data_IF_783775724330
#
_entry.id   IF_783775724330
#
_cell.length_a   1.000
_cell.length_b   1.000
_cell.length_c   1.000
_cell.angle_alpha   90.00
_cell.angle_beta   90.00
_cell.angle_gamma   90.00
#
_symmetry.space_group_name_H-M   'P 1'
#
loop_
_entity.id
_entity.type
_entity.pdbx_description
1 polymer ?
#
# COMPACT_ATOMS: atom_id res chain seq x y z
N UNK A 1 4.65 31.13 -43.50
CA UNK A 1 5.94 31.47 -42.38
C UNK A 1 5.49 31.91 -41.05
N UNK A 2 5.59 31.47 -39.78
CA UNK A 2 6.00 29.93 -39.61
C UNK A 2 5.73 29.45 -38.31
N UNK A 3 6.32 28.37 -37.83
CA UNK A 3 6.43 28.19 -36.49
C UNK A 3 5.58 28.40 -35.24
N UNK A 4 5.19 27.92 -34.62
CA UNK A 4 5.57 27.25 -33.71
C UNK A 4 5.04 26.79 -32.21
N UNK A 5 4.66 25.50 -31.49
CA UNK A 5 3.70 25.64 -30.52
C UNK A 5 4.50 26.28 -29.07
N UNK A 6 3.61 26.91 -28.48
CA UNK A 6 4.14 26.86 -26.97
C UNK A 6 3.86 25.99 -26.03
N UNK A 7 4.83 24.87 -26.07
CA UNK A 7 4.52 24.40 -25.19
C UNK A 7 5.82 24.59 -24.18
N UNK A 8 5.57 25.48 -23.04
CA UNK A 8 6.39 25.55 -21.69
C UNK A 8 6.37 24.63 -21.40
N UNK A 9 7.14 23.81 -21.47
CA UNK A 9 7.58 22.11 -21.05
C UNK A 9 7.86 22.43 -19.48
N UNK A 10 6.55 21.49 -18.68
CA UNK A 10 6.84 21.30 -17.81
C UNK A 10 7.97 20.61 -17.30
N UNK A 11 9.44 21.23 -17.71
CA UNK A 11 10.79 21.08 -17.17
C UNK A 11 11.10 21.75 -15.67
N UNK A 12 10.46 23.24 -16.24
CA UNK A 12 10.78 24.01 -15.31
C UNK A 12 9.97 24.11 -14.26
N UNK A 13 9.39 23.75 -13.76
CA UNK A 13 8.15 23.52 -12.72
C UNK A 13 8.86 22.58 -11.96
N UNK A 14 9.51 22.24 -11.64
CA UNK A 14 10.23 20.85 -10.83
C UNK A 14 12.04 21.18 -10.39
N UNK A 15 12.66 22.09 -11.13
CA UNK A 15 14.21 21.95 -11.15
C UNK A 15 14.16 22.67 -9.41
N UNK A 16 13.56 23.54 -8.47
CA UNK A 16 13.54 23.74 -7.01
C UNK A 16 13.36 22.08 -6.22
N UNK A 17 12.79 21.98 -6.83
CA UNK A 17 11.91 20.38 -5.88
C UNK A 17 13.22 19.51 -5.39
N UNK A 18 13.48 18.63 -4.48
CA UNK A 18 14.64 17.64 -4.16
C UNK A 18 13.92 16.17 -4.48
N UNK A 19 15.00 15.91 -5.20
CA UNK A 19 15.44 14.64 -5.74
C UNK A 19 14.25 13.67 -5.55
N UNK A 20 13.95 13.23 -4.28
CA UNK A 20 13.05 12.39 -3.90
C UNK A 20 11.43 12.61 -4.48
N UNK A 21 11.07 14.00 -4.00
CA UNK A 21 10.11 14.58 -4.68
C UNK A 21 9.68 13.99 -5.99
N UNK A 22 10.78 14.56 -6.87
CA UNK A 22 10.23 14.37 -8.05
C UNK A 22 10.13 12.81 -8.44
N UNK A 23 10.79 12.19 -7.57
CA UNK A 23 11.23 10.49 -8.27
C UNK A 23 9.39 9.86 -7.56
N UNK A 24 9.17 10.19 -6.58
CA UNK A 24 7.87 9.45 -5.96
C UNK A 24 6.73 10.25 -6.24
N UNK A 25 6.70 11.71 -6.90
CA UNK A 25 5.65 11.77 -8.13
C UNK A 25 5.41 11.34 -9.32
N UNK A 26 7.00 10.86 -9.81
CA UNK A 26 6.66 10.01 -10.99
C UNK A 26 6.33 8.87 -10.52
N UNK A 27 6.27 7.89 -9.49
CA UNK A 27 6.19 6.75 -9.42
C UNK A 27 4.57 6.82 -9.14
N UNK A 28 4.06 7.60 -8.30
CA UNK A 28 2.29 8.08 -7.90
C UNK A 28 1.87 8.32 -9.66
N UNK A 29 2.31 9.37 -9.95
CA UNK A 29 1.77 9.20 -11.29
C UNK A 29 1.83 8.11 -12.45
N UNK A 30 2.90 7.27 -12.47
CA UNK A 30 3.14 5.93 -13.48
C UNK A 30 1.70 5.04 -12.92
N UNK A 31 1.93 4.63 -11.59
CA UNK A 31 1.15 3.67 -10.95
C UNK A 31 -0.83 4.42 -10.82
N UNK A 32 -0.79 5.13 -10.91
CA UNK A 32 -2.06 6.60 -11.53
C UNK A 32 -2.66 5.57 -12.89
N UNK A 33 -1.56 6.19 -14.12
CA UNK A 33 -1.81 5.99 -15.11
C UNK A 33 -2.48 4.71 -15.69
N UNK A 34 -1.27 3.75 -15.20
CA UNK A 34 -1.25 2.73 -15.41
C UNK A 34 -2.95 1.89 -14.80
N UNK A 35 -3.72 2.45 -13.95
CA UNK A 35 -4.99 1.62 -13.61
C UNK A 35 -6.33 2.70 -14.42
N UNK A 36 -5.49 3.51 -14.85
CA UNK A 36 -6.70 4.16 -15.97
C UNK A 36 -7.74 5.22 -15.40
N UNK A 37 -7.20 5.77 -14.96
CA UNK A 37 -7.78 6.98 -14.52
C UNK A 37 -7.97 8.00 -15.60
N UNK A 38 -9.51 7.52 -16.60
CA UNK A 38 -9.29 8.13 -18.23
C UNK A 38 -10.00 9.25 -17.10
N UNK A 39 -9.40 10.53 -17.46
CA UNK A 39 -10.02 11.95 -17.59
C UNK A 39 -11.11 12.63 -17.02
N UNK A 40 -11.42 13.40 -16.16
CA UNK A 40 -12.16 14.58 -15.97
C UNK A 40 -11.79 15.63 -14.97
N UNK A 41 -10.62 16.69 -14.89
CA UNK A 41 -10.08 17.05 -13.52
C UNK A 41 -8.42 17.80 -14.41
N UNK A 42 -8.39 18.71 -15.39
CA UNK A 42 -7.06 19.16 -15.26
C UNK A 42 -7.58 20.24 -14.39
N UNK A 43 -7.65 19.98 -12.90
CA UNK A 43 -6.94 20.37 -11.63
C UNK A 43 -6.03 19.78 -10.93
N UNK A 44 -4.76 19.65 -10.84
CA UNK A 44 -4.16 20.33 -10.65
C UNK A 44 -2.61 19.96 -11.13
N UNK A 45 -1.71 20.31 -12.06
CA UNK A 45 -0.44 19.79 -12.54
C UNK A 45 0.35 20.58 -11.52
N UNK A 46 0.21 20.48 -10.37
CA UNK A 46 1.26 21.06 -9.27
C UNK A 46 1.23 20.17 -8.34
N UNK A 47 0.04 19.43 -7.98
CA UNK A 47 -0.18 18.77 -6.34
C UNK A 47 0.75 17.34 -6.82
N UNK A 48 1.70 17.04 -5.93
CA UNK A 48 2.75 16.57 -6.48
C UNK A 48 2.57 15.31 -6.46
N UNK A 49 0.76 14.62 -6.04
CA UNK A 49 0.06 13.57 -5.66
C UNK A 49 1.15 12.56 -4.43
N UNK A 50 1.81 12.29 -4.01
CA UNK A 50 2.90 12.27 -2.96
C UNK A 50 2.10 13.14 -1.60
N UNK A 51 1.65 12.67 -0.41
CA UNK A 51 1.73 13.08 1.05
C UNK A 51 2.36 13.99 1.36
N UNK A 52 1.87 15.25 2.17
CA UNK A 52 2.59 15.94 2.31
C UNK A 52 3.82 15.82 3.45
N UNK A 53 3.55 15.13 3.98
CA UNK A 53 4.38 14.13 4.98
C UNK A 53 5.27 13.22 5.23
N UNK A 54 5.18 12.62 3.87
CA UNK A 54 6.36 11.84 2.78
C UNK A 54 7.21 12.89 2.46
N UNK A 55 7.19 14.27 2.06
CA UNK A 55 7.62 14.68 1.01
C UNK A 55 9.08 14.98 1.47
N UNK A 56 8.49 15.74 3.12
CA UNK A 56 8.71 16.36 4.15
C UNK A 56 9.81 15.26 5.19
N UNK A 57 9.12 13.96 5.09
CA UNK A 57 9.90 13.32 5.96
C UNK A 57 10.28 11.99 5.21
N UNK A 58 11.43 12.60 3.96
CA UNK A 58 12.16 11.69 3.38
C UNK A 58 13.50 12.31 3.48
N UNK A 59 14.80 11.20 3.76
CA UNK A 59 15.93 11.61 4.51
C UNK A 59 16.81 12.03 3.41
N UNK A 60 17.23 12.97 3.21
CA UNK A 60 17.41 13.45 1.97
C UNK A 60 19.60 12.78 2.02
N UNK A 61 19.84 12.35 2.54
CA UNK A 61 20.77 11.79 3.07
C UNK A 61 20.75 10.34 2.45
N UNK A 62 19.60 9.44 2.65
CA UNK A 62 19.06 8.24 2.61
C UNK A 62 19.45 7.78 0.72
N UNK A 63 19.31 6.84 0.47
CA UNK A 63 18.91 6.27 -0.92
C UNK A 63 17.37 7.36 -1.66
N UNK A 64 17.69 7.29 -2.95
CA UNK A 64 16.21 8.12 -3.25
C UNK A 64 15.26 6.96 -3.23
N UNK A 65 13.95 7.26 -3.85
CA UNK A 65 13.07 6.57 -3.93
C UNK A 65 13.35 5.25 -5.28
N UNK A 66 14.01 5.83 -6.55
CA UNK A 66 14.35 5.10 -7.20
C UNK A 66 15.13 4.03 -7.23
N UNK A 67 16.13 4.26 -6.34
CA UNK A 67 17.66 3.58 -5.60
C UNK A 67 17.01 2.80 -4.73
N UNK A 68 15.57 2.89 -4.15
CA UNK A 68 14.78 2.08 -3.13
C UNK A 68 14.41 0.49 -4.46
N UNK A 69 13.50 0.72 -5.11
CA UNK A 69 12.97 0.14 -6.35
C UNK A 69 13.70 -0.28 -7.12
N UNK A 70 14.81 -0.21 -7.40
CA UNK A 70 15.92 -0.31 -8.41
C UNK A 70 16.98 -1.80 -7.79
N UNK A 71 16.98 -1.31 -6.28
CA UNK A 71 17.49 -2.84 -5.41
C UNK A 71 17.07 -4.15 -5.59
N UNK A 72 15.62 -3.77 -5.87
CA UNK A 72 15.06 -5.30 -6.20
C UNK A 72 14.17 -5.65 -5.07
N UNK A 73 13.10 -6.40 -4.70
CA UNK A 73 12.38 -7.28 -3.78
C UNK A 73 13.58 -8.42 -3.15
N UNK A 74 13.82 -8.09 -1.86
CA UNK A 74 15.12 -9.30 -0.97
C UNK A 74 15.95 -8.28 -0.56
N UNK A 75 16.51 -7.09 -1.88
CA UNK A 75 17.07 -6.29 -1.37
C UNK A 75 17.06 -4.98 -1.00
N UNK A 76 15.95 -4.71 -1.03
CA UNK A 76 15.60 -2.94 -0.44
C UNK A 76 15.56 -2.48 0.92
N UNK A 77 16.49 -1.63 1.10
CA UNK A 77 17.33 -1.08 2.22
C UNK A 77 16.11 -0.77 3.17
N UNK A 78 16.26 -0.81 4.46
CA UNK A 78 15.13 -0.64 5.31
C UNK A 78 14.50 0.56 5.25
N UNK A 79 13.63 0.90 6.03
CA UNK A 79 12.60 2.17 5.57
C UNK A 79 13.27 3.28 6.44
N UNK A 80 14.02 2.90 7.57
CA UNK A 80 14.30 4.36 8.86
C UNK A 80 16.48 4.62 7.74
N UNK A 81 16.53 3.98 6.85
CA UNK A 81 17.85 4.28 6.00
C UNK A 81 17.38 5.45 5.30
N UNK A 82 16.47 6.11 4.45
CA UNK A 82 15.71 6.45 3.83
C UNK A 82 14.40 7.52 4.45
N UNK A 83 13.82 7.07 5.55
CA UNK A 83 12.42 7.81 6.19
C UNK A 83 13.44 8.18 7.22
N UNK A 84 12.69 9.37 7.72
CA UNK A 84 12.97 10.12 8.82
C UNK A 84 12.10 9.28 10.08
N UNK A 85 12.58 9.66 11.49
CA UNK A 85 12.29 8.48 13.03
C UNK A 85 10.63 9.43 12.98
N UNK A 86 10.76 10.87 13.13
CA UNK A 86 9.41 11.83 13.15
C UNK A 86 7.97 11.06 12.09
N UNK A 87 8.48 10.80 10.73
CA UNK A 87 7.82 10.81 9.62
C UNK A 87 7.02 9.09 9.88
N UNK A 88 8.16 8.16 10.58
CA UNK A 88 7.98 6.41 10.51
C UNK A 88 6.76 6.54 11.49
N UNK A 89 7.40 7.30 12.90
CA UNK A 89 5.91 7.71 13.63
C UNK A 89 4.85 7.67 13.13
N UNK A 90 4.79 9.04 13.02
CA UNK A 90 3.43 9.67 12.90
C UNK A 90 2.89 8.63 11.82
N UNK A 91 3.50 8.12 10.60
CA UNK A 91 2.73 7.07 10.10
C UNK A 91 1.90 6.35 10.61
N UNK A 92 2.58 5.71 11.48
CA UNK A 92 1.95 4.82 12.25
C UNK A 92 1.20 4.62 12.84
N UNK A 93 1.23 5.89 13.43
CA UNK A 93 0.48 6.73 14.97
C UNK A 93 -1.05 6.42 13.68
N UNK A 94 -1.33 6.31 12.69
CA UNK A 94 -2.65 6.44 11.99
C UNK A 94 -3.36 4.96 12.33
N UNK A 95 -2.43 3.84 12.70
CA UNK A 95 -3.25 2.81 12.89
C UNK A 95 -3.06 2.84 14.61
N UNK A 96 -3.37 3.59 15.39
CA UNK A 96 -3.69 3.99 16.90
C UNK A 96 -4.80 2.80 16.89
N UNK A 97 -6.40 2.92 16.21
CA UNK A 97 -7.42 2.57 16.18
C UNK A 97 -7.08 1.21 15.81
N UNK A 98 -6.51 0.44 14.89
CA UNK A 98 -6.48 -0.47 14.13
C UNK A 98 -6.26 -0.71 12.97
N UNK A 99 -6.31 -1.62 12.39
CA UNK A 99 -6.02 -1.95 10.93
C UNK A 99 -6.61 -2.60 10.43
N UNK A 100 -7.11 -2.52 9.23
CA UNK A 100 -7.79 -3.78 8.48
C UNK A 100 -7.52 -3.99 7.53
N UNK A 101 -7.36 -5.51 6.61
CA UNK A 101 -6.82 -5.84 5.73
C UNK A 101 -8.10 -6.77 4.61
N UNK A 102 -8.38 -6.48 2.98
CA UNK A 102 -9.57 -7.24 2.48
C UNK A 102 -8.91 -8.37 2.14
N UNK A 103 -9.63 -9.67 1.98
CA UNK A 103 -9.22 -10.89 1.44
C UNK A 103 -10.56 -10.94 -0.01
N UNK A 104 -9.99 -12.02 -0.53
CA UNK A 104 -11.11 -12.72 -1.43
C UNK A 104 -11.37 -14.06 -0.84
N UNK A 105 -12.42 -14.30 0.05
CA UNK A 105 -13.14 -15.60 0.83
C UNK A 105 -12.67 -17.02 0.48
N UNK A 106 -11.86 -17.55 -0.49
CA UNK A 106 -11.71 -18.30 -1.43
C UNK A 106 -10.22 -18.35 -0.41
N UNK A 107 -9.08 -17.56 -0.90
CA UNK A 107 -7.63 -16.92 -0.99
C UNK A 107 -7.72 -17.37 0.37
N UNK A 108 -8.34 -16.45 1.60
CA UNK A 108 -8.06 -16.52 3.01
C UNK A 108 -8.14 -18.28 3.79
N UNK A 109 -9.40 -18.74 3.02
CA UNK A 109 -9.54 -20.08 3.70
C UNK A 109 -8.78 -21.17 3.53
N UNK A 110 -8.37 -20.87 2.04
CA UNK A 110 -7.24 -21.65 1.32
C UNK A 110 -5.23 -21.62 2.05
N UNK A 111 -5.64 -19.97 2.17
CA UNK A 111 -4.13 -19.95 2.46
C UNK A 111 -3.61 -19.32 4.20
N UNK A 112 -4.40 -19.04 4.08
CA UNK A 112 -4.62 -18.23 5.98
C UNK A 112 -4.31 -16.17 5.74
N UNK A 113 -4.38 -15.59 6.60
CA UNK A 113 -4.70 -14.28 6.81
C UNK A 113 -3.10 -13.48 5.94
N UNK A 114 -2.02 -14.34 6.36
CA UNK A 114 -0.44 -13.41 5.97
C UNK A 114 0.25 -14.19 4.82
N UNK A 115 1.03 -13.74 3.90
CA UNK A 115 1.56 -14.26 2.62
C UNK A 115 2.97 -14.56 3.25
N UNK A 116 2.63 -16.32 3.42
CA UNK A 116 4.22 -16.82 3.92
C UNK A 116 5.27 -16.91 2.79
N UNK A 117 6.20 -16.49 2.82
CA UNK A 117 7.32 -16.57 2.18
C UNK A 117 8.13 -17.96 2.32
N UNK A 118 7.83 -19.04 1.47
CA UNK A 118 8.24 -20.26 1.93
C UNK A 118 7.88 -21.28 3.00
N UNK A 119 7.53 -22.51 2.86
CA UNK A 119 7.51 -23.45 4.21
C UNK A 119 8.53 -23.42 5.00
N UNK A 120 8.52 -23.05 6.23
CA UNK A 120 9.94 -23.00 6.86
C UNK A 120 10.65 -21.98 7.41
N UNK A 121 10.52 -21.04 6.88
CA UNK A 121 11.20 -19.17 7.18
C UNK A 121 10.33 -18.15 6.86
N UNK A 122 10.14 -16.95 7.40
CA UNK A 122 10.73 -16.59 8.52
C UNK A 122 9.79 -15.57 8.96
N UNK A 123 9.11 -14.48 7.92
CA UNK A 123 8.11 -13.58 8.45
C UNK A 123 6.86 -13.96 7.40
N UNK A 124 5.59 -14.18 8.47
CA UNK A 124 4.46 -14.30 7.79
C UNK A 124 3.97 -12.84 8.27
N UNK A 125 3.44 -12.25 6.89
CA UNK A 125 3.06 -10.68 7.03
C UNK A 125 1.95 -10.72 6.31
N UNK A 126 1.31 -9.60 6.81
CA UNK A 126 0.40 -8.77 6.14
C UNK A 126 0.19 -6.99 6.08
N UNK A 127 0.47 -6.68 4.72
CA UNK A 127 -0.13 -5.68 4.90
C UNK A 127 -1.21 -4.49 4.98
N UNK A 128 -1.77 -3.69 5.78
CA UNK A 128 -3.22 -3.28 6.06
C UNK A 128 -3.01 -1.53 5.99
N UNK A 129 -4.66 -1.67 6.07
CA UNK A 129 -5.00 -0.08 5.58
C UNK A 129 -5.01 0.20 7.31
N UNK A 130 -5.24 1.47 7.81
CA UNK A 130 -6.21 2.15 8.73
C UNK A 130 -7.51 2.10 8.96
N UNK A 131 -7.96 1.44 9.37
CA UNK A 131 -9.19 1.13 9.58
C UNK A 131 -10.11 2.11 9.63
N UNK A 132 -10.28 3.39 9.94
CA UNK A 132 -10.87 4.87 9.35
C UNK A 132 -10.42 4.92 8.59
N UNK A 133 -9.75 5.03 7.80
CA UNK A 133 -9.04 5.71 6.47
C UNK A 133 -10.05 4.46 5.34
N UNK A 134 -10.06 3.14 5.51
CA UNK A 134 -10.68 2.43 4.75
C UNK A 134 -11.83 2.56 5.08
N UNK A 135 -12.41 2.69 6.33
CA UNK A 135 -14.10 2.88 6.26
C UNK A 135 -14.34 3.92 5.83
N UNK A 136 -13.68 5.34 5.81
CA UNK A 136 -13.83 6.58 5.14
C UNK A 136 -14.14 6.33 3.39
N UNK A 137 -12.84 5.53 3.22
CA UNK A 137 -13.17 5.22 1.60
C UNK A 137 -14.03 4.65 0.95
N UNK A 138 -14.33 3.68 1.64
CA UNK A 138 -15.52 2.64 1.29
C UNK A 138 -17.11 3.31 1.72
N UNK A 139 -17.15 4.22 2.32
CA UNK A 139 -18.25 5.71 2.40
C UNK A 139 -18.29 6.40 1.04
N UNK A 140 -17.58 6.72 0.56
CA UNK A 140 -17.38 7.71 -0.30
C UNK A 140 -17.33 6.81 -2.01
N UNK A 141 -17.45 5.60 -2.06
CA UNK A 141 -17.48 5.09 -3.23
C UNK A 141 -18.48 4.61 -3.88
N UNK A 142 -18.97 4.62 -4.92
CA UNK A 142 -20.67 4.12 -5.32
C UNK A 142 -20.77 2.50 -5.44
N UNK A 143 -19.50 2.02 -5.99
CA UNK A 143 -19.03 0.87 -6.39
C UNK A 143 -18.16 -0.19 -5.96
N UNK A 144 -18.17 -1.17 -6.12
CA UNK A 144 -16.93 -2.15 -5.83
C UNK A 144 -15.57 -1.64 -6.55
N UNK A 145 -16.16 -1.55 -7.70
CA UNK A 145 -15.36 -1.22 -8.73
C UNK A 145 -14.28 0.45 -8.72
N UNK A 146 -14.89 1.27 -8.35
CA UNK A 146 -14.04 2.04 -7.73
C UNK A 146 -13.65 2.30 -6.64
N UNK A 147 -13.93 0.72 -5.19
CA UNK A 147 -13.22 0.66 -4.35
C UNK A 147 -11.63 0.02 -4.96
N UNK A 148 -11.89 -1.05 -5.54
CA UNK A 148 -10.40 -1.54 -6.73
C UNK A 148 -9.69 -0.47 -6.99
N UNK A 149 -10.34 0.69 -7.65
CA UNK A 149 -9.40 1.71 -8.25
C UNK A 149 -8.67 2.17 -6.97
N UNK A 150 -9.37 2.56 -6.22
CA UNK A 150 -8.56 3.41 -4.73
C UNK A 150 -7.90 2.91 -4.23
N UNK A 151 -7.63 1.26 -4.11
CA UNK A 151 -7.09 0.59 -3.00
C UNK A 151 -5.83 0.11 -4.20
N UNK A 152 -5.63 0.19 -5.41
CA UNK A 152 -4.69 0.36 -6.49
C UNK A 152 -5.21 -1.57 -6.83
N UNK A 153 -6.11 -2.01 -6.59
CA UNK A 153 -6.64 -3.28 -7.12
C UNK A 153 -6.81 -3.56 -8.46
N UNK A 154 -6.61 -4.95 -9.07
CA UNK A 154 -7.45 -4.71 -10.22
C UNK A 154 -8.64 -4.32 -10.55
N UNK A 155 -9.70 -3.67 -11.38
CA UNK A 155 -10.90 -3.60 -11.34
C UNK A 155 -11.90 -4.20 -11.54
N UNK A 156 -11.59 -5.53 -11.90
CA UNK A 156 -12.36 -6.84 -11.51
C UNK A 156 -11.86 -7.50 -10.22
N UNK A 157 -11.06 -7.21 -9.43
CA UNK A 157 -10.98 -7.87 -7.87
C UNK A 157 -12.26 -8.40 -6.93
N UNK A 158 -13.25 -7.23 -6.87
CA UNK A 158 -14.33 -7.67 -6.55
C UNK A 158 -15.57 -8.26 -7.56
N UNK A 159 -15.10 -8.51 -8.81
CA UNK A 159 -16.02 -8.88 -10.02
C UNK A 159 -16.38 -10.67 -9.71
N UNK A 160 -17.77 -10.79 -9.33
CA UNK A 160 -17.99 -12.42 -8.96
C UNK A 160 -17.33 -13.06 -8.23
N UNK A 161 -16.50 -12.26 -6.84
CA UNK A 161 -15.80 -12.51 -5.83
C UNK A 161 -16.58 -12.68 -4.55
N UNK A 162 -16.47 -13.50 -3.36
CA UNK A 162 -16.99 -13.45 -2.36
C UNK A 162 -15.74 -12.68 -1.85
N UNK A 163 -15.92 -11.85 -0.69
CA UNK A 163 -15.08 -10.74 -0.67
C UNK A 163 -14.92 -10.70 1.01
N UNK A 164 -13.80 -10.58 1.96
CA UNK A 164 -14.42 -10.21 3.62
C UNK A 164 -12.98 -9.49 3.72
N UNK A 165 -13.74 -8.45 5.27
CA UNK A 165 -12.63 -8.07 5.65
C UNK A 165 -12.20 -8.62 7.45
N UNK A 166 -11.10 -8.06 7.61
CA UNK A 166 -10.35 -8.74 8.58
C UNK A 166 -10.11 -7.44 9.48
N UNK A 167 -10.64 -6.92 10.35
CA UNK A 167 -10.19 -5.82 11.39
C UNK A 167 -9.37 -6.41 12.24
N UNK A 168 -7.79 -5.81 12.57
CA UNK A 168 -7.12 -6.14 13.47
C UNK A 168 -7.27 -4.81 14.40
N UNK A 169 -7.62 -5.26 15.71
CA UNK A 169 -7.60 -4.26 17.04
C UNK A 169 -6.07 -3.55 17.35
N UNK A 170 -6.10 -2.91 18.26
CA UNK A 170 -4.71 -2.67 18.49
C UNK A 170 -3.85 -3.55 19.12
N UNK A 171 -4.54 -4.29 19.70
CA UNK A 171 -3.52 -5.68 20.41
C UNK A 171 -3.30 -6.59 19.44
N UNK A 172 -4.16 -6.50 18.26
CA UNK A 172 -3.64 -7.56 16.91
C UNK A 172 -2.58 -6.89 16.07
N UNK A 173 -2.08 -5.73 16.66
CA UNK A 173 -0.91 -5.13 15.25
C UNK A 173 0.51 -6.03 16.06
N UNK A 174 0.59 -6.79 16.14
CA UNK A 174 2.09 -7.67 16.18
C UNK A 174 3.07 -6.98 15.57
N UNK A 175 4.02 -6.38 15.87
CA UNK A 175 4.83 -5.71 14.73
C UNK A 175 4.74 -5.26 13.45
N UNK A 176 3.92 -4.35 13.94
CA UNK A 176 3.32 -2.98 13.10
C UNK A 176 4.74 -2.62 12.72
N UNK A 177 4.71 -2.09 11.37
CA UNK A 177 6.15 -1.25 10.42
C UNK A 177 5.90 -0.69 9.44
N UNK A 178 6.76 0.33 8.75
CA UNK A 178 6.43 0.49 7.77
C UNK A 178 7.07 -0.76 6.59
N UNK A 179 6.20 -0.28 5.54
CA UNK A 179 6.54 -1.43 4.25
C UNK A 179 7.91 -1.19 3.99
N UNK A 180 8.75 -2.71 3.89
CA UNK A 180 10.25 -2.28 2.96
C UNK A 180 9.95 -2.61 1.80
N UNK A 181 8.68 -3.50 0.95
CA UNK A 181 8.85 -4.16 0.19
C UNK A 181 9.19 -5.14 -0.02
N UNK A 182 10.13 -5.60 1.07
CA UNK A 182 10.63 -7.10 0.81
C UNK A 182 9.63 -8.43 1.34
N UNK A 183 8.28 -7.69 1.82
CA UNK A 183 7.31 -8.81 2.47
C UNK A 183 6.76 -9.42 1.63
N UNK A 184 6.56 -10.69 1.94
CA UNK A 184 5.34 -11.47 1.33
C UNK A 184 4.57 -10.54 0.57
N UNK A 185 3.76 -11.04 -0.57
CA UNK A 185 2.90 -10.33 -1.22
C UNK A 185 3.01 -9.30 -1.87
N UNK A 186 4.08 -8.43 -1.59
CA UNK A 186 4.59 -7.06 -2.03
C UNK A 186 4.65 -7.32 -3.58
N UNK A 187 3.75 -6.73 -4.60
CA UNK A 187 3.63 -6.31 -5.77
C UNK A 187 4.59 -5.57 -6.32
N UNK A 188 5.76 -6.41 -6.77
CA UNK A 188 6.84 -5.16 -7.50
C UNK A 188 6.24 -4.78 -8.60
N UNK A 189 5.59 -4.34 -8.88
CA UNK A 189 5.11 -3.40 -10.04
C UNK A 189 4.14 -1.96 -9.59
N UNK A 190 3.98 -2.05 -8.47
CA UNK A 190 2.98 -1.25 -8.15
C UNK A 190 3.30 -0.59 -6.94
N UNK A 191 4.38 -1.31 -6.05
CA UNK A 191 4.57 -1.25 -4.60
C UNK A 191 4.92 0.26 -4.86
N UNK A 192 4.74 0.85 -3.99
CA UNK A 192 6.24 2.51 -3.65
C UNK A 192 6.56 2.53 -2.31
N UNK A 193 7.54 3.27 -2.21
CA UNK A 193 8.08 3.58 -1.17
C UNK A 193 7.13 4.70 -0.11
N UNK A 194 7.85 4.40 0.98
CA UNK A 194 6.91 5.69 1.77
C UNK A 194 5.91 5.21 2.69
N UNK A 195 5.06 3.63 2.32
CA UNK A 195 4.16 3.70 3.38
C UNK A 195 2.64 4.06 2.83
N UNK A 196 2.29 4.62 1.52
CA UNK A 196 1.40 4.70 0.73
C UNK A 196 0.71 4.18 -0.54
N UNK A 197 -0.11 3.46 -0.87
CA UNK A 197 -0.59 3.62 -2.17
C UNK A 197 -0.72 4.52 -3.07
N UNK A 198 -0.48 4.72 -4.31
CA UNK A 198 -0.16 5.54 -5.23
C UNK A 198 -1.55 6.18 -5.50
N UNK A 199 -2.76 6.09 -4.72
CA UNK A 199 -4.17 6.64 -3.93
C UNK A 199 -4.24 7.68 -2.92
N UNK A 200 -3.24 7.58 -2.02
CA UNK A 200 -2.46 8.44 -1.12
C UNK A 200 -3.14 7.47 -0.15
N UNK A 201 -3.71 6.35 0.11
CA UNK A 201 -3.63 6.06 1.45
C UNK A 201 -3.18 5.01 2.30
N UNK A 202 -2.62 5.68 3.42
CA UNK A 202 -1.67 4.91 4.20
C UNK A 202 -1.50 3.65 4.34
N UNK A 203 -0.43 3.03 4.29
CA UNK A 203 -0.48 0.87 4.34
C UNK A 203 0.45 0.69 5.34
N UNK A 204 0.72 -0.13 6.11
CA UNK A 204 1.63 -0.71 7.10
C UNK A 204 1.60 -2.31 6.79
N UNK A 205 2.77 -2.93 7.65
CA UNK A 205 3.10 -4.12 7.44
C UNK A 205 2.92 -4.64 9.32
N UNK A 206 2.08 -5.87 9.37
CA UNK A 206 1.64 -6.98 10.50
C UNK A 206 2.31 -8.18 10.71
N UNK A 207 2.90 -8.41 11.57
CA UNK A 207 3.23 -9.82 11.79
C UNK A 207 1.64 -10.84 12.21
N UNK A 208 2.04 -11.99 11.66
CA UNK A 208 0.44 -12.99 11.48
C UNK A 208 1.38 -14.49 12.20
N UNK A 209 0.84 -14.66 12.97
CA UNK A 209 1.25 -16.23 13.20
C UNK A 209 1.18 -16.97 12.30
N UNK A 210 2.64 -17.67 12.55
CA UNK A 210 2.89 -19.02 11.26
C UNK A 210 1.91 -20.23 11.42
N UNK A 211 0.90 -19.99 12.45
CA UNK A 211 -0.16 -20.75 12.58
C UNK A 211 -1.67 -20.52 12.17
N UNK A 212 -1.44 -19.14 12.09
CA UNK A 212 -2.18 -19.17 11.39
C UNK A 212 -2.86 -19.07 9.92
N UNK A 213 -3.52 -20.52 9.48
CA UNK A 213 -3.10 -20.82 7.95
C UNK A 213 -4.24 -21.40 7.42
N UNK A 214 -4.59 -21.57 6.45
CA UNK A 214 -5.70 -21.90 6.15
C UNK A 214 -5.66 -23.53 5.50
N UNK A 215 -6.68 -23.93 5.15
CA UNK A 215 -7.09 -25.67 3.82
C UNK A 215 -5.59 -25.76 3.32
N UNK A 216 -4.68 -25.23 2.52
CA UNK A 216 -4.03 -25.67 1.56
C UNK A 216 -2.65 -25.36 2.34
N UNK A 217 -2.46 -24.33 3.45
CA UNK A 217 -0.90 -24.09 3.90
C UNK A 217 -1.41 -24.52 5.25
N UNK A 218 -0.83 -25.49 5.81
CA UNK A 218 -0.56 -25.17 7.39
C UNK A 218 -0.48 -27.19 7.97
N UNK A 219 -1.34 -27.36 8.74
CA UNK A 219 -2.14 -28.76 9.08
C UNK A 219 -3.13 -29.70 8.45
N UNK A 220 -3.86 -28.46 7.35
CA UNK A 220 -4.50 -29.60 6.63
C UNK A 220 -6.28 -29.16 7.60
N UNK A 221 -5.92 -28.60 8.84
CA UNK A 221 -7.15 -27.85 9.46
C UNK A 221 -7.64 -26.49 9.48
N UNK A 222 -8.55 -26.18 8.68
CA UNK A 222 -8.83 -24.53 8.93
C UNK A 222 -9.56 -24.48 10.62
N UNK A 223 -8.62 -23.67 11.53
CA UNK A 223 -8.67 -23.18 12.70
C UNK A 223 -8.67 -21.91 12.69
N UNK A 224 -9.97 -21.16 12.73
CA UNK A 224 -10.09 -19.76 12.01
C UNK A 224 -10.16 -19.13 13.81
N UNK A 225 -9.64 -19.49 14.60
CA UNK A 225 -9.12 -19.24 16.23
C UNK A 225 -7.78 -19.01 16.23
N UNK A 226 -6.90 -19.14 15.36
CA UNK A 226 -5.51 -18.88 15.57
C UNK A 226 -5.12 -17.32 14.70
N UNK A 227 -6.30 -17.12 13.87
CA UNK A 227 -6.30 -16.38 12.96
C UNK A 227 -6.42 -14.67 13.81
N UNK A 228 -5.33 -13.64 13.61
CA UNK A 228 -5.76 -12.52 14.54
C UNK A 228 -6.89 -11.51 13.62
N UNK A 229 -7.19 -10.91 14.90
CA UNK A 229 -8.13 -9.65 14.07
C UNK A 229 -9.77 -10.31 14.15
N UNK A 230 -10.45 -10.01 13.68
CA UNK A 230 -12.06 -10.32 13.55
C UNK A 230 -12.65 -9.95 12.16
N UNK A 231 -13.72 -11.09 11.40
CA UNK A 231 -14.30 -11.20 10.24
C UNK A 231 -15.29 -9.95 9.94
N UNK A 232 -15.07 -9.20 8.93
CA UNK A 232 -16.07 -8.37 8.62
C UNK A 232 -16.52 -8.65 7.28
N UNK A 233 -17.93 -8.55 6.91
CA UNK A 233 -17.89 -8.40 5.49
C UNK A 233 -18.27 -7.42 5.01
N UNK A 234 -17.68 -7.26 3.56
CA UNK A 234 -17.87 -5.89 2.74
C UNK A 234 -19.06 -5.71 2.62
N UNK A 235 -19.69 -4.26 2.89
CA UNK A 235 -20.78 -3.49 2.73
C UNK A 235 -20.57 -2.35 2.36
N UNK A 236 -20.67 -2.07 0.88
CA UNK A 236 -20.56 -0.48 0.50
C UNK A 236 -22.39 -0.32 0.43
#
# INVERSE_FOLDING_TARGET
>A
MGMGPVVRQIKDALDDTPVHVRQLAEMFRKHGQKQNRNTSGVNDLDATDVPQSLRDGWNTNGPTPNQVVDAGKGNRPNPDTYLDEDYITQHLDQFANGATRIYRTDSILDWGPGNNQVPGNATNTAYVFPTDQLNNLMQQVNSPTELAQALGLPSDFFEGADVQLRDFGPEDLAGLRMPSGNEGGTDVDHWIPGGYLPSGIPEAVIDIPADATGWQNGDGVLDQSRWPGSRRDLDL
#
